data_IF_258141903947
#
_entry.id   IF_258141903947
#
_cell.length_a   1.000
_cell.length_b   1.000
_cell.length_c   1.000
_cell.angle_alpha   90.00
_cell.angle_beta   90.00
_cell.angle_gamma   90.00
#
_symmetry.space_group_name_H-M   'P 1'
#
loop_
_entity.id
_entity.type
_entity.pdbx_description
1 polymer ?
#
# COMPACT_ATOMS: atom_id res chain seq x y z
N UNK A 1 12.68 36.43 -52.70
CA UNK A 1 12.83 35.35 -54.33
C UNK A 1 12.40 34.28 -54.51
N UNK A 2 12.83 33.35 -53.53
CA UNK A 2 12.74 32.00 -53.61
C UNK A 2 11.23 31.67 -52.57
N UNK A 3 10.59 32.40 -52.06
CA UNK A 3 9.78 32.29 -50.81
C UNK A 3 7.98 32.90 -51.54
N UNK A 4 8.48 33.38 -52.84
CA UNK A 4 7.66 34.08 -53.58
C UNK A 4 7.10 32.76 -54.96
N UNK A 5 8.21 32.12 -55.16
CA UNK A 5 8.64 31.38 -56.09
C UNK A 5 7.08 30.03 -55.92
N UNK A 6 7.38 29.41 -54.96
CA UNK A 6 6.28 28.68 -54.22
C UNK A 6 4.63 29.26 -54.48
N UNK A 7 4.45 30.49 -54.08
CA UNK A 7 3.05 30.83 -54.12
C UNK A 7 2.40 30.82 -55.94
N UNK A 8 3.62 31.37 -56.60
CA UNK A 8 3.45 31.73 -57.91
C UNK A 8 3.06 29.96 -58.76
N UNK A 9 3.93 28.95 -58.58
CA UNK A 9 3.47 27.57 -58.66
C UNK A 9 2.36 27.31 -58.10
N UNK A 10 1.47 27.53 -56.75
CA UNK A 10 0.26 27.33 -56.56
C UNK A 10 -0.69 27.81 -57.00
N UNK A 11 -0.42 29.17 -57.54
CA UNK A 11 -1.69 30.11 -58.23
C UNK A 11 -1.32 29.34 -59.89
N UNK A 12 -0.54 28.82 -60.40
CA UNK A 12 -0.37 28.40 -62.02
C UNK A 12 -1.30 27.39 -61.45
N UNK A 13 -1.14 26.73 -60.72
CA UNK A 13 -1.94 25.33 -60.44
C UNK A 13 -3.24 25.22 -60.39
N UNK A 14 -4.00 25.84 -60.02
CA UNK A 14 -5.09 26.66 -59.30
C UNK A 14 -5.88 27.51 -60.65
N UNK A 15 -5.30 27.96 -61.52
CA UNK A 15 -5.19 28.79 -63.22
C UNK A 15 -5.67 27.63 -63.93
N UNK A 16 -4.60 26.90 -63.80
CA UNK A 16 -4.63 25.72 -64.43
C UNK A 16 -6.27 24.50 -64.37
N UNK A 17 -6.58 24.66 -63.65
CA UNK A 17 -7.82 23.73 -63.06
C UNK A 17 -8.70 24.48 -63.29
N UNK A 18 -8.79 25.98 -63.61
CA UNK A 18 -9.96 26.32 -63.60
C UNK A 18 -10.28 26.94 -65.35
N UNK A 19 -8.85 26.82 -65.86
CA UNK A 19 -9.09 26.44 -67.29
C UNK A 19 -9.56 25.16 -67.63
N UNK A 20 -9.39 24.06 -67.27
CA UNK A 20 -9.89 22.59 -66.99
C UNK A 20 -11.58 22.71 -67.00
N UNK A 21 -11.95 23.63 -66.21
CA UNK A 21 -13.38 23.69 -65.78
C UNK A 21 -13.85 24.60 -66.78
N UNK A 22 -13.56 25.45 -67.16
CA UNK A 22 -13.90 26.32 -68.28
C UNK A 22 -14.37 25.56 -69.42
N UNK A 23 -13.15 24.97 -70.12
CA UNK A 23 -13.23 23.95 -71.13
C UNK A 23 -14.45 22.98 -70.82
N UNK A 24 -14.27 22.64 -69.68
CA UNK A 24 -15.09 21.20 -69.56
C UNK A 24 -16.91 22.34 -69.66
N UNK A 25 -16.84 23.38 -69.47
CA UNK A 25 -18.17 24.16 -69.62
C UNK A 25 -18.59 24.48 -70.66
N UNK A 26 -17.96 24.93 -71.70
CA UNK A 26 -17.70 24.96 -73.59
C UNK A 26 -18.27 23.82 -73.72
N UNK A 27 -17.36 22.29 -73.22
CA UNK A 27 -17.79 21.35 -74.17
C UNK A 27 -19.34 21.39 -73.86
N UNK A 28 -19.95 21.34 -72.23
CA UNK A 28 -21.20 20.95 -71.81
C UNK A 28 -21.96 22.21 -73.14
N UNK A 29 -22.17 23.09 -73.21
CA UNK A 29 -22.67 24.06 -74.07
C UNK A 29 -22.27 23.97 -75.54
N UNK A 30 -21.33 23.06 -76.04
CA UNK A 30 -20.88 23.13 -77.75
C UNK A 30 -22.29 21.72 -77.78
N UNK A 31 -21.90 20.93 -76.71
CA UNK A 31 -23.12 19.59 -77.14
C UNK A 31 -24.61 20.31 -77.17
N UNK A 32 -25.07 21.15 -76.74
CA UNK A 32 -26.39 21.51 -76.74
C UNK A 32 -26.43 22.06 -77.64
N UNK A 33 -25.16 22.85 -78.50
CA UNK A 33 -26.07 23.55 -79.79
C UNK A 33 -25.73 22.79 -81.37
N UNK A 34 -24.95 21.61 -81.14
CA UNK A 34 -24.67 21.01 -82.27
C UNK A 34 -26.11 20.09 -82.32
N UNK A 35 -26.43 19.50 -81.54
CA UNK A 35 -27.68 18.87 -81.52
C UNK A 35 -29.25 19.53 -82.24
N UNK A 36 -28.99 20.83 -82.16
CA UNK A 36 -30.30 21.49 -82.87
C UNK A 36 -29.51 21.92 -84.11
N UNK A 37 -28.49 21.84 -85.57
CA UNK A 37 -28.73 22.44 -86.66
C UNK A 37 -28.71 20.75 -87.10
N UNK A 38 -28.86 19.29 -86.93
CA UNK A 38 -29.07 18.71 -87.76
C UNK A 38 -30.00 18.44 -88.50
N UNK A 39 -30.91 19.31 -89.05
CA UNK A 39 -31.77 19.54 -89.94
C UNK A 39 -31.58 20.10 -91.34
N UNK A 40 -31.37 19.37 -91.72
CA UNK A 40 -30.61 19.31 -93.69
C UNK A 40 -31.73 19.42 -94.33
N UNK A 41 -31.46 20.75 -95.53
CA UNK A 41 -32.07 20.69 -96.78
C UNK A 41 -33.39 21.31 -97.15
N UNK A 42 -33.71 22.24 -97.45
CA UNK A 42 -34.54 22.60 -99.08
C UNK A 42 -33.45 23.91 -99.37
N UNK A 43 -33.86 23.75 -100.81
CA UNK A 43 -33.33 24.99 -101.65
C UNK A 43 -34.39 25.80 -102.16
N UNK A 44 -33.73 27.08 -102.92
CA UNK A 44 -34.33 28.43 -103.89
C UNK A 44 -35.10 29.49 -102.91
N UNK A 45 -34.57 30.87 -103.57
CA UNK A 45 -33.72 31.42 -104.81
C UNK A 45 -33.74 32.75 -104.69
N UNK A 46 -32.85 33.06 -105.81
CA UNK A 46 -31.70 34.46 -105.80
C UNK A 46 -32.22 35.69 -106.18
N UNK A 47 -31.87 36.36 -105.43
CA UNK A 47 -31.05 38.12 -106.39
C UNK A 47 -31.80 39.05 -106.81
N UNK A 48 -33.16 39.07 -106.46
CA UNK A 48 -34.05 40.22 -108.04
C UNK A 48 -35.06 41.55 -107.44
N UNK A 49 -35.34 41.11 -105.81
CA UNK A 49 -36.06 42.41 -105.17
C UNK A 49 -36.16 43.28 -104.04
N UNK A 50 -34.73 44.02 -105.10
CA UNK A 50 -34.76 45.50 -104.51
C UNK A 50 -35.85 46.24 -104.43
N UNK A 51 -35.15 47.28 -103.14
CA UNK A 51 -35.96 48.94 -102.41
C UNK A 51 -37.47 49.15 -102.28
N UNK A 52 -36.90 49.44 -100.69
CA UNK A 52 -37.70 50.98 -100.46
C UNK A 52 -37.04 51.12 -98.76
N UNK A 53 -36.31 52.26 -98.78
CA UNK A 53 -36.59 52.64 -96.84
C UNK A 53 -35.43 53.38 -96.23
N UNK A 54 -34.72 54.76 -97.31
CA UNK A 54 -33.33 54.73 -97.38
C UNK A 54 -33.94 56.53 -96.34
N UNK A 55 -33.75 56.26 -95.19
CA UNK A 55 -33.76 57.98 -94.55
C UNK A 55 -32.96 58.54 -94.66
N UNK A 56 -32.57 60.06 -95.21
CA UNK A 56 -31.34 60.85 -95.18
C UNK A 56 -31.20 61.86 -93.53
N UNK A 57 -29.54 61.54 -93.89
CA UNK A 57 -29.08 62.20 -92.03
C UNK A 57 -28.65 63.52 -92.73
N UNK A 58 -29.22 64.52 -91.77
CA UNK A 58 -28.86 66.04 -92.32
C UNK A 58 -27.94 66.88 -91.42
N UNK A 59 -27.49 66.14 -90.24
CA UNK A 59 -26.61 66.79 -89.46
C UNK A 59 -26.30 66.28 -88.12
N UNK A 60 -24.97 66.27 -87.56
CA UNK A 60 -24.46 65.86 -85.97
C UNK A 60 -24.34 66.97 -85.03
N UNK A 61 -25.23 66.02 -84.18
CA UNK A 61 -24.63 66.86 -82.62
C UNK A 61 -23.46 66.89 -82.10
N UNK A 62 -22.96 67.68 -81.19
CA UNK A 62 -21.71 68.16 -80.41
C UNK A 62 -21.25 66.90 -79.70
N UNK A 63 -22.29 65.92 -79.49
CA UNK A 63 -21.55 64.13 -78.80
C UNK A 63 -21.56 63.32 -80.13
N UNK A 64 -21.57 63.80 -81.10
CA UNK A 64 -21.38 62.41 -82.67
C UNK A 64 -22.41 62.16 -82.96
N UNK A 65 -23.42 62.46 -82.55
CA UNK A 65 -24.71 61.49 -82.82
C UNK A 65 -25.75 62.37 -84.48
N UNK A 66 -25.91 61.13 -84.84
CA UNK A 66 -27.02 61.58 -86.41
C UNK A 66 -28.01 61.76 -85.87
N UNK A 67 -28.97 62.83 -86.23
CA UNK A 67 -30.55 63.89 -86.62
C UNK A 67 -30.90 63.85 -87.60
N UNK A 68 -32.52 63.49 -87.37
CA UNK A 68 -33.06 64.21 -88.55
C UNK A 68 -33.36 65.20 -88.79
N UNK A 69 -34.77 65.37 -89.77
CA UNK A 69 -34.58 67.02 -90.16
C UNK A 69 -35.70 68.00 -88.91
N UNK A 70 -36.12 67.10 -88.36
CA UNK A 70 -36.95 67.49 -86.80
C UNK A 70 -36.62 67.53 -85.49
N UNK A 71 -35.03 67.05 -85.55
CA UNK A 71 -34.17 67.37 -84.63
C UNK A 71 -34.12 65.95 -83.44
N UNK A 72 -34.77 65.19 -84.12
CA UNK A 72 -34.99 63.79 -83.19
C UNK A 72 -33.58 62.52 -83.42
N UNK A 73 -33.24 62.20 -82.32
CA UNK A 73 -31.80 61.18 -82.85
C UNK A 73 -32.36 60.24 -83.89
N UNK A 74 -32.26 59.52 -84.34
CA UNK A 74 -31.75 58.78 -85.56
C UNK A 74 -31.38 57.32 -85.08
N UNK A 75 -32.27 56.30 -84.48
CA UNK A 75 -31.76 55.11 -83.97
C UNK A 75 -31.33 54.44 -85.06
N UNK A 76 -30.06 53.97 -84.98
CA UNK A 76 -29.65 53.05 -85.91
C UNK A 76 -29.21 51.68 -85.91
N UNK A 77 -31.01 51.03 -85.38
CA UNK A 77 -30.80 49.75 -86.04
C UNK A 77 -30.70 49.59 -87.71
N UNK A 78 -29.85 49.09 -88.33
CA UNK A 78 -29.24 47.72 -88.07
C UNK A 78 -30.12 47.16 -89.07
N UNK A 79 -29.67 46.41 -90.18
CA UNK A 79 -30.38 46.09 -91.19
C UNK A 79 -30.77 44.56 -90.88
N UNK A 80 -32.53 44.79 -90.77
CA UNK A 80 -33.36 43.25 -91.33
C UNK A 80 -34.44 43.73 -91.98
N UNK A 81 -34.61 44.08 -92.89
CA UNK A 81 -35.94 43.95 -94.19
C UNK A 81 -36.58 42.62 -93.47
N UNK A 82 -37.87 42.69 -93.51
CA UNK A 82 -38.86 42.06 -93.43
C UNK A 82 -38.93 40.53 -93.93
N UNK A 83 -38.36 39.41 -93.22
CA UNK A 83 -38.35 38.26 -93.73
C UNK A 83 -39.47 37.50 -93.90
N UNK A 84 -40.02 36.85 -94.89
CA UNK A 84 -41.38 36.11 -94.81
C UNK A 84 -41.06 35.01 -93.98
N UNK A 85 -42.32 34.64 -93.62
CA UNK A 85 -42.69 33.19 -92.84
C UNK A 85 -41.56 31.76 -92.97
N UNK A 86 -40.79 31.30 -92.66
CA UNK A 86 -40.34 30.16 -92.26
C UNK A 86 -41.01 28.94 -93.29
N UNK A 87 -40.80 27.94 -93.89
CA UNK A 87 -41.67 26.85 -94.52
C UNK A 87 -41.05 25.92 -93.99
N UNK A 88 -42.31 24.82 -94.08
CA UNK A 88 -42.74 23.72 -92.81
C UNK A 88 -41.51 22.33 -93.54
N UNK A 89 -41.23 21.88 -91.96
CA UNK A 89 -40.45 20.97 -91.70
C UNK A 89 -40.22 19.61 -92.68
N UNK A 90 -38.92 19.57 -92.89
CA UNK A 90 -38.81 18.28 -94.00
C UNK A 90 -38.78 16.91 -92.83
N UNK A 91 -39.27 15.94 -94.02
CA UNK A 91 -39.08 14.60 -93.01
C UNK A 91 -37.88 13.59 -92.41
N UNK A 92 -38.61 12.77 -91.40
CA UNK A 92 -37.05 12.04 -90.61
C UNK A 92 -36.39 11.73 -91.16
N UNK A 93 -34.79 11.29 -91.46
CA UNK A 93 -33.82 10.85 -91.69
C UNK A 93 -33.86 9.51 -91.52
N UNK A 94 -33.20 8.34 -92.27
CA UNK A 94 -33.40 6.57 -92.27
C UNK A 94 -32.76 6.61 -90.65
N UNK A 95 -33.28 5.40 -90.24
CA UNK A 95 -32.56 4.81 -89.04
C UNK A 95 -31.39 4.23 -88.82
N UNK A 96 -30.24 4.27 -87.97
CA UNK A 96 -29.14 3.55 -87.91
C UNK A 96 -29.41 2.26 -88.49
N UNK A 97 -30.27 1.85 -88.33
CA UNK A 97 -30.72 0.31 -88.97
C UNK A 97 -30.93 0.21 -90.10
N UNK A 98 -31.55 0.61 -90.66
CA UNK A 98 -31.84 1.07 -92.10
C UNK A 98 -30.71 1.30 -92.94
N UNK A 99 -29.37 2.08 -92.15
CA UNK A 99 -28.34 2.10 -92.88
C UNK A 99 -27.49 0.79 -93.08
N UNK A 100 -27.51 0.07 -91.98
CA UNK A 100 -26.47 -1.17 -91.50
C UNK A 100 -27.13 -2.03 -92.52
N UNK A 101 -28.74 -2.19 -92.99
CA UNK A 101 -29.04 -3.20 -93.87
C UNK A 101 -28.79 -2.34 -95.01
N UNK A 102 -28.81 -1.25 -95.69
CA UNK A 102 -28.31 -0.76 -96.82
C UNK A 102 -26.65 -1.29 -97.48
N UNK A 103 -25.74 -0.82 -96.11
CA UNK A 103 -24.44 -1.41 -96.29
C UNK A 103 -24.50 -2.95 -96.65
N UNK A 104 -25.00 -3.59 -96.56
CA UNK A 104 -25.14 -5.29 -96.71
C UNK A 104 -24.88 -6.18 -95.24
N UNK A 105 -25.62 -5.50 -93.99
CA UNK A 105 -25.93 -6.36 -92.99
C UNK A 105 -27.32 -7.10 -93.34
N UNK A 106 -27.47 -8.36 -93.10
CA UNK A 106 -28.04 -9.48 -93.21
C UNK A 106 -28.82 -9.85 -91.85
N UNK A 107 -30.03 -9.34 -91.27
CA UNK A 107 -30.49 -9.47 -89.95
C UNK A 107 -31.46 -9.21 -89.54
N UNK A 108 -32.12 -9.06 -88.15
CA UNK A 108 -33.10 -8.09 -87.43
C UNK A 108 -32.33 -6.89 -87.05
N UNK A 109 -33.40 -6.24 -86.29
CA UNK A 109 -32.74 -5.10 -85.59
C UNK A 109 -32.42 -5.46 -84.55
N UNK A 110 -32.94 -6.69 -83.46
CA UNK A 110 -32.44 -7.24 -82.49
C UNK A 110 -31.02 -7.62 -82.87
N UNK A 111 -30.82 -8.39 -83.87
CA UNK A 111 -29.35 -9.17 -84.28
C UNK A 111 -28.44 -8.04 -84.10
N UNK A 112 -28.84 -6.73 -85.29
CA UNK A 112 -28.19 -5.95 -85.21
C UNK A 112 -27.61 -5.14 -84.11
N UNK A 113 -28.44 -5.16 -83.20
CA UNK A 113 -28.29 -4.69 -81.64
C UNK A 113 -27.15 -5.04 -80.96
N UNK A 114 -27.89 -6.89 -80.50
CA UNK A 114 -26.61 -7.73 -80.30
C UNK A 114 -25.15 -7.50 -80.55
N UNK A 115 -25.23 -7.54 -82.53
CA UNK A 115 -23.74 -7.23 -83.04
C UNK A 115 -23.04 -6.05 -82.19
N UNK A 116 -23.69 -5.06 -82.15
CA UNK A 116 -23.24 -3.94 -80.85
C UNK A 116 -22.63 -3.85 -79.85
N UNK A 117 -23.42 -5.00 -79.02
CA UNK A 117 -22.83 -5.66 -77.61
C UNK A 117 -21.38 -6.03 -78.11
N UNK A 118 -20.12 -5.90 -77.38
CA UNK A 118 -19.37 -6.50 -77.38
C UNK A 118 -19.39 -7.54 -76.42
N UNK A 119 -18.48 -8.86 -76.37
CA UNK A 119 -18.68 -10.51 -75.99
C UNK A 119 -18.64 -10.15 -74.64
N UNK A 120 -20.22 -9.83 -73.69
CA UNK A 120 -19.55 -10.80 -72.01
C UNK A 120 -18.72 -10.93 -72.03
N UNK A 121 -17.68 -10.85 -71.18
CA UNK A 121 -16.46 -11.12 -70.83
C UNK A 121 -16.94 -12.89 -70.11
N UNK A 122 -16.24 -13.95 -70.42
CA UNK A 122 -16.44 -15.14 -69.63
C UNK A 122 -16.47 -15.06 -68.18
N UNK A 123 -17.10 -15.24 -67.48
CA UNK A 123 -17.06 -15.43 -66.15
C UNK A 123 -16.57 -17.16 -65.87
N UNK A 124 -15.08 -16.76 -65.75
CA UNK A 124 -14.27 -17.81 -65.32
C UNK A 124 -12.82 -17.40 -65.42
N UNK A 125 -12.22 -16.10 -64.92
CA UNK A 125 -10.95 -15.88 -64.52
C UNK A 125 -10.52 -14.72 -65.01
N UNK A 126 -10.58 -13.59 -64.27
CA UNK A 126 -10.17 -12.22 -63.96
C UNK A 126 -10.36 -11.10 -65.15
N UNK A 127 -10.87 -10.18 -64.79
CA UNK A 127 -10.81 -8.91 -65.08
C UNK A 127 -12.04 -8.22 -66.12
N UNK A 128 -12.81 -8.31 -65.23
CA UNK A 128 -13.99 -7.36 -65.97
C UNK A 128 -14.85 -6.31 -64.79
N UNK A 129 -14.25 -4.83 -64.35
CA UNK A 129 -14.61 -3.99 -63.75
C UNK A 129 -14.05 -3.02 -64.45
N UNK A 130 -15.14 -2.13 -65.50
CA UNK A 130 -14.69 -0.71 -66.07
C UNK A 130 -14.70 0.09 -65.15
N UNK A 131 -15.77 -0.15 -64.11
CA UNK A 131 -15.26 0.64 -62.58
C UNK A 131 -14.07 0.55 -62.41
N UNK A 132 -12.55 1.60 -62.35
CA UNK A 132 -11.55 1.20 -61.30
C UNK A 132 -11.77 0.94 -60.02
N UNK A 133 -12.23 0.21 -59.27
CA UNK A 133 -12.87 0.98 -57.80
C UNK A 133 -13.04 -0.61 -56.59
N UNK A 134 -13.46 -1.27 -57.08
CA UNK A 134 -13.68 -2.35 -56.02
C UNK A 134 -12.78 -3.05 -56.17
N UNK A 135 -11.94 -4.13 -56.92
CA UNK A 135 -10.73 -5.37 -56.20
C UNK A 135 -9.73 -4.57 -56.11
N UNK A 136 -9.25 -3.68 -56.96
CA UNK A 136 -7.84 -3.22 -56.55
C UNK A 136 -7.97 -2.16 -55.74
N UNK A 137 -8.79 -1.51 -55.08
CA UNK A 137 -9.61 -0.77 -53.72
C UNK A 137 -9.53 -1.66 -52.85
N UNK A 138 -10.00 -3.13 -52.94
CA UNK A 138 -9.74 -3.89 -52.13
C UNK A 138 -8.98 -4.67 -51.64
N UNK A 139 -7.58 -4.98 -52.45
CA UNK A 139 -6.36 -5.56 -52.65
C UNK A 139 -5.86 -4.45 -51.74
N UNK A 140 -5.65 -3.15 -51.97
CA UNK A 140 -5.10 -2.13 -51.32
C UNK A 140 -5.52 -1.67 -50.08
N UNK A 141 -6.70 -1.87 -49.85
CA UNK A 141 -7.42 -1.73 -48.42
C UNK A 141 -6.85 -2.93 -47.51
N UNK A 142 -7.13 -4.02 -48.28
CA UNK A 142 -6.31 -5.58 -47.38
C UNK A 142 -4.47 -5.31 -47.13
N UNK A 143 -3.84 -5.25 -48.54
CA UNK A 143 -2.36 -4.74 -48.39
C UNK A 143 -2.01 -3.48 -47.29
N UNK A 144 -3.00 -2.66 -46.91
CA UNK A 144 -2.95 -1.51 -45.57
C UNK A 144 -2.84 -1.79 -44.75
N UNK A 145 -3.92 -2.73 -44.31
CA UNK A 145 -4.53 -3.16 -43.17
C UNK A 145 -3.57 -4.19 -42.87
N UNK A 146 -2.89 -4.98 -43.60
CA UNK A 146 -1.85 -6.22 -43.17
C UNK A 146 -0.68 -5.02 -42.72
N UNK A 147 0.35 -4.25 -43.39
CA UNK A 147 1.21 -3.81 -43.49
C UNK A 147 1.08 -2.42 -42.14
N UNK A 148 -0.45 -2.15 -42.24
CA UNK A 148 -0.59 -0.98 -40.35
C UNK A 148 -0.46 -2.46 -39.56
N UNK A 149 -1.22 -3.42 -39.45
CA UNK A 149 -1.28 -4.40 -38.56
C UNK A 149 0.41 -5.10 -38.11
N UNK A 150 0.86 -5.34 -39.13
CA UNK A 150 2.56 -5.54 -38.90
C UNK A 150 3.53 -4.43 -38.19
N UNK A 151 2.97 -3.30 -38.87
CA UNK A 151 3.78 -2.27 -38.27
C UNK A 151 3.77 -1.81 -36.72
N UNK A 152 2.05 -2.26 -36.77
CA UNK A 152 1.85 -1.94 -35.02
C UNK A 152 2.31 -2.85 -34.34
N UNK A 153 2.35 -4.27 -34.62
CA UNK A 153 3.03 -5.41 -33.94
C UNK A 153 4.41 -5.07 -33.65
N UNK A 154 5.17 -4.70 -34.70
CA UNK A 154 6.88 -4.42 -34.61
C UNK A 154 7.11 -3.29 -33.73
N UNK A 155 6.04 -2.53 -34.08
CA UNK A 155 5.90 -1.31 -32.95
C UNK A 155 5.89 -1.46 -31.46
N UNK A 156 4.95 -2.61 -30.96
CA UNK A 156 4.53 -2.66 -29.86
C UNK A 156 5.98 -3.34 -29.69
N UNK A 157 6.57 -4.44 -29.79
CA UNK A 157 7.24 -5.90 -29.56
C UNK A 157 8.64 -4.34 -29.31
N UNK A 158 8.88 -3.31 -30.17
CA UNK A 158 10.00 -2.68 -29.93
C UNK A 158 9.61 -1.71 -28.60
N UNK A 159 8.33 -1.30 -28.56
CA UNK A 159 7.83 -0.58 -27.31
C UNK A 159 7.85 -1.41 -26.37
N UNK A 160 8.41 -2.50 -26.51
CA UNK A 160 8.17 -3.68 -24.98
C UNK A 160 9.28 -4.37 -25.11
N UNK A 161 10.45 -4.56 -25.43
CA UNK A 161 11.40 -4.72 -26.06
C UNK A 161 12.37 -3.90 -25.52
N UNK A 162 12.31 -2.18 -25.89
CA UNK A 162 12.79 -1.22 -25.37
C UNK A 162 11.99 -0.38 -23.87
N UNK A 163 11.15 -1.43 -23.52
CA UNK A 163 10.52 -1.16 -22.00
C UNK A 163 11.51 -1.25 -20.78
N UNK A 164 12.33 -0.44 -20.26
CA UNK A 164 12.89 -0.34 -19.18
C UNK A 164 12.07 -1.63 -18.49
N UNK A 165 13.11 -2.61 -17.59
CA UNK A 165 12.46 -3.68 -16.57
C UNK A 165 11.74 -3.62 -15.76
N UNK A 166 10.14 -2.58 -15.89
CA UNK A 166 9.04 -2.67 -14.56
C UNK A 166 8.57 -4.08 -14.66
N UNK A 167 8.72 -4.91 -15.46
CA UNK A 167 8.73 -6.69 -15.69
C UNK A 167 9.61 -7.31 -14.74
N UNK A 168 10.62 -6.70 -14.82
CA UNK A 168 12.04 -7.32 -13.49
C UNK A 168 11.66 -6.56 -12.44
N UNK A 169 10.69 -6.00 -11.90
CA UNK A 169 11.28 -4.65 -10.69
C UNK A 169 11.46 -5.56 -9.43
N UNK A 170 11.51 -6.76 -8.83
CA UNK A 170 11.37 -7.37 -7.78
C UNK A 170 12.63 -8.37 -8.05
N UNK A 171 13.61 -8.51 -9.18
CA UNK A 171 15.27 -8.79 -9.14
C UNK A 171 15.91 -7.30 -9.37
N UNK A 172 15.21 -6.53 -10.15
CA UNK A 172 15.65 -4.95 -10.18
C UNK A 172 15.91 -4.30 -8.70
N UNK A 173 14.95 -4.44 -8.06
CA UNK A 173 15.01 -3.82 -6.88
C UNK A 173 15.92 -4.31 -5.94
N UNK A 174 16.12 -5.68 -5.94
CA UNK A 174 16.60 -6.77 -5.33
C UNK A 174 18.20 -6.30 -5.35
N UNK A 175 18.48 -6.22 -6.80
CA UNK A 175 20.01 -5.94 -6.83
C UNK A 175 20.33 -3.91 -6.94
N UNK A 176 19.53 -3.82 -6.92
CA UNK A 176 19.32 -2.11 -6.62
C UNK A 176 20.00 -2.01 -5.58
N UNK A 177 19.05 -2.66 -4.15
CA UNK A 177 19.72 -2.65 -3.06
C UNK A 177 20.89 -3.35 -2.97
N UNK A 178 20.63 -4.47 -3.16
CA UNK A 178 22.23 -5.13 -3.33
C UNK A 178 23.50 -4.29 -3.78
N UNK A 179 23.48 -4.18 -4.92
CA UNK A 179 24.67 -3.10 -5.13
C UNK A 179 24.84 -1.67 -4.49
N UNK A 180 23.85 -1.28 -3.69
CA UNK A 180 24.05 -0.57 -3.28
C UNK A 180 24.46 0.15 -1.36
N UNK A 181 25.57 -0.45 -0.95
CA UNK A 181 25.94 -0.42 0.28
C UNK A 181 25.48 0.90 1.20
N UNK A 182 25.24 2.32 0.64
CA UNK A 182 24.97 2.90 1.16
C UNK A 182 23.06 3.07 1.71
N UNK A 183 22.31 2.62 0.37
CA UNK A 183 20.85 2.48 0.77
C UNK A 183 20.91 0.89 1.84
N UNK A 184 21.76 0.47 1.61
CA UNK A 184 21.55 -1.05 2.44
C UNK A 184 21.51 -0.96 3.92
N UNK A 185 22.89 -0.12 4.20
CA UNK A 185 23.46 0.94 5.37
C UNK A 185 22.19 1.82 5.75
N UNK A 186 21.68 2.22 5.13
CA UNK A 186 20.72 3.55 5.82
C UNK A 186 19.22 2.69 5.84
N UNK A 187 18.81 1.44 5.11
CA UNK A 187 17.62 0.61 5.78
C UNK A 187 17.97 0.34 6.89
N UNK A 188 19.05 -0.10 7.18
CA UNK A 188 19.51 -0.79 8.55
C UNK A 188 19.34 0.20 9.54
N UNK A 189 20.23 1.03 9.46
CA UNK A 189 19.73 2.07 9.89
C UNK A 189 18.71 2.74 10.67
N UNK A 190 17.87 3.09 8.86
CA UNK A 190 16.30 3.45 9.70
C UNK A 190 15.55 2.08 10.45
N UNK A 191 15.96 0.99 10.04
CA UNK A 191 14.91 -0.58 10.76
C UNK A 191 15.71 -0.55 12.52
N UNK A 192 17.02 -0.42 11.92
CA UNK A 192 17.54 0.10 13.45
C UNK A 192 17.42 1.66 14.71
N UNK A 193 16.78 2.42 13.43
CA UNK A 193 16.45 3.53 14.51
C UNK A 193 15.15 3.36 14.42
N UNK A 194 14.12 2.50 14.15
CA UNK A 194 13.05 1.68 14.35
C UNK A 194 12.24 1.31 15.25
N UNK A 195 13.23 0.05 15.89
CA UNK A 195 13.75 -0.62 16.79
C UNK A 195 15.31 0.05 17.37
N UNK A 196 15.06 0.97 18.52
CA UNK A 196 16.77 1.57 18.72
C UNK A 196 16.56 1.15 20.04
N UNK A 197 17.80 0.67 20.21
CA UNK A 197 18.05 0.88 21.73
C UNK A 197 17.64 1.61 22.71
N UNK A 198 17.35 3.08 22.28
CA UNK A 198 15.96 3.77 23.06
C UNK A 198 15.07 3.33 23.14
N UNK A 199 14.36 3.26 22.36
CA UNK A 199 12.75 2.50 22.07
C UNK A 199 12.32 1.26 22.87
N UNK A 200 13.42 0.25 22.67
CA UNK A 200 13.33 -1.10 23.66
C UNK A 200 13.60 -0.34 25.58
N UNK A 201 14.64 0.52 25.53
CA UNK A 201 14.79 1.12 26.61
C UNK A 201 13.58 1.81 27.25
N UNK A 202 12.76 2.29 26.33
CA UNK A 202 11.38 3.09 26.52
C UNK A 202 10.23 2.36 26.69
N UNK A 203 10.47 1.31 26.38
CA UNK A 203 9.19 0.33 26.43
C UNK A 203 9.79 -0.68 27.62
N UNK A 204 11.00 -1.14 27.88
CA UNK A 204 11.53 -1.49 29.33
C UNK A 204 10.84 -0.79 30.60
N UNK A 205 11.81 0.23 30.05
CA UNK A 205 11.46 1.42 31.24
C UNK A 205 9.52 1.98 31.70
N UNK A 206 8.98 1.69 30.47
CA UNK A 206 7.89 1.95 30.62
C UNK A 206 6.91 1.06 31.23
N UNK A 207 7.69 -0.42 30.96
CA UNK A 207 6.97 -2.05 31.69
C UNK A 207 7.34 -1.50 33.29
N UNK A 208 8.84 -1.22 33.61
CA UNK A 208 8.80 -1.32 34.66
C UNK A 208 8.38 -0.09 35.87
N UNK A 209 8.38 0.97 35.10
CA UNK A 209 7.39 2.27 35.52
C UNK A 209 6.19 2.49 36.00
N UNK A 210 5.83 1.40 34.83
CA UNK A 210 4.02 1.35 34.72
C UNK A 210 3.62 1.40 36.03
N UNK A 211 2.35 1.50 36.27
CA UNK A 211 1.42 2.30 36.95
C UNK A 211 1.28 0.22 37.66
N UNK A 212 0.81 -0.58 37.31
CA UNK A 212 0.89 -2.17 37.43
C UNK A 212 2.12 -2.88 38.20
N UNK A 213 3.41 -2.37 37.38
CA UNK A 213 4.70 -2.95 38.04
C UNK A 213 4.83 -2.26 39.11
N UNK A 214 5.47 -1.11 39.34
CA UNK A 214 5.25 0.03 40.20
C UNK A 214 3.78 -0.24 41.25
N UNK A 215 2.78 -0.63 41.30
CA UNK A 215 1.80 -0.97 42.55
C UNK A 215 2.56 -3.00 42.64
N UNK A 216 3.00 -3.59 42.08
CA UNK A 216 3.44 -4.74 42.72
C UNK A 216 5.01 -4.57 43.28
N UNK A 217 5.86 -3.51 42.87
CA UNK A 217 6.66 -3.28 43.89
C UNK A 217 6.59 -2.84 44.95
N UNK A 218 5.78 -1.39 44.82
CA UNK A 218 5.34 -1.29 46.16
C UNK A 218 4.85 -2.68 46.99
N UNK A 219 4.17 -3.20 46.52
CA UNK A 219 3.22 -3.90 47.28
C UNK A 219 4.15 -5.00 48.17
N UNK A 220 5.09 -5.91 47.45
CA UNK A 220 6.63 -6.43 47.57
C UNK A 220 7.32 -5.46 48.54
N UNK A 221 7.57 -4.31 48.57
CA UNK A 221 8.11 -3.35 49.60
C UNK A 221 7.68 -3.68 50.91
N UNK A 222 6.42 -3.41 50.90
CA UNK A 222 5.25 -3.03 52.10
C UNK A 222 5.05 -4.82 52.84
N UNK A 223 5.53 -6.09 51.58
CA UNK A 223 5.46 -7.05 52.27
C UNK A 223 6.87 -7.48 52.80
N UNK A 224 8.07 -7.16 52.67
CA UNK A 224 9.32 -6.87 53.23
C UNK A 224 9.08 -6.16 54.44
N UNK A 225 8.86 -4.94 54.44
CA UNK A 225 8.63 -3.96 55.62
C UNK A 225 7.86 -4.37 56.62
N UNK A 226 6.50 -5.37 56.46
CA UNK A 226 5.91 -6.37 57.44
C UNK A 226 6.52 -7.20 57.75
N UNK A 227 7.27 -8.33 57.11
CA UNK A 227 7.90 -8.97 57.40
C UNK A 227 9.38 -8.84 58.57
N UNK A 228 9.90 -7.94 57.61
CA UNK A 228 11.07 -6.94 59.05
C UNK A 228 10.60 -6.77 59.94
N UNK A 229 9.33 -5.87 59.82
CA UNK A 229 8.92 -5.45 61.45
C UNK A 229 8.03 -6.66 61.90
N UNK A 230 7.61 -7.57 61.41
CA UNK A 230 7.69 -9.14 62.05
C UNK A 230 8.61 -10.08 62.62
N UNK A 231 9.50 -10.05 62.08
CA UNK A 231 11.03 -10.21 62.49
C UNK A 231 11.64 -9.72 63.50
N UNK A 232 11.30 -8.43 63.77
CA UNK A 232 11.95 -7.12 64.53
C UNK A 232 10.85 -7.67 65.74
N UNK A 233 9.86 -8.07 65.64
CA UNK A 233 8.71 -8.26 66.42
C UNK A 233 8.94 -9.57 67.17
N UNK A 234 9.24 -10.42 66.35
CA UNK A 234 9.78 -12.10 66.76
C UNK A 234 11.04 -11.66 67.45
N UNK A 235 11.73 -10.91 67.48
CA UNK A 235 13.22 -10.71 68.54
C UNK A 235 12.76 -9.39 69.67
N UNK A 236 11.62 -8.70 69.27
CA UNK A 236 11.04 -7.86 70.35
C UNK A 236 9.06 -8.30 70.76
N UNK A 237 8.91 -8.86 71.16
CA UNK A 237 7.47 -9.40 71.78
C UNK A 237 6.84 -10.37 70.93
N UNK A 238 7.03 -11.62 70.40
CA UNK A 238 5.80 -12.75 71.06
C UNK A 238 5.49 -13.07 72.18
N UNK A 239 4.65 -12.58 72.56
CA UNK A 239 3.89 -13.20 74.13
C UNK A 239 3.58 -14.59 73.17
N UNK A 240 4.10 -15.49 73.84
CA UNK A 240 3.73 -17.22 74.34
C UNK A 240 2.68 -16.59 75.60
N UNK A 241 1.65 -17.12 75.84
CA UNK A 241 0.68 -16.77 77.65
C UNK A 241 1.44 -18.13 77.99
N UNK A 242 1.82 -18.07 79.50
CA UNK A 242 2.36 -18.42 80.33
C UNK A 242 1.27 -19.85 80.33
N UNK A 243 0.52 -20.23 79.98
CA UNK A 243 -0.33 -21.48 79.45
C UNK A 243 0.17 -22.57 78.38
N UNK A 244 1.24 -21.83 78.02
CA UNK A 244 1.31 -23.21 76.33
C UNK A 244 2.67 -23.40 76.01
N UNK A 245 4.02 -22.85 76.45
CA UNK A 245 5.39 -23.58 76.55
C UNK A 245 6.39 -23.36 77.87
N UNK A 246 6.93 -24.02 78.50
CA UNK A 246 7.78 -23.55 79.16
C UNK A 246 9.41 -23.70 78.30
N UNK A 247 9.80 -22.91 78.04
CA UNK A 247 11.01 -22.84 77.22
C UNK A 247 11.94 -23.16 78.27
N UNK A 248 12.96 -24.08 77.89
CA UNK A 248 14.01 -24.15 78.23
C UNK A 248 15.46 -24.06 77.75
N UNK A 249 15.74 -23.28 79.37
CA UNK A 249 17.17 -22.56 78.94
C UNK A 249 18.31 -23.37 78.77
N UNK A 250 19.36 -23.20 77.31
CA UNK A 250 20.10 -24.40 77.91
C UNK A 250 21.26 -23.31 78.29
N UNK A 251 22.58 -23.56 79.12
CA UNK A 251 23.53 -23.43 79.42
C UNK A 251 24.68 -24.11 78.75
N UNK A 252 24.55 -24.87 78.16
CA UNK A 252 25.56 -25.71 77.14
C UNK A 252 26.35 -26.54 78.28
N UNK A 253 27.80 -26.63 78.00
CA UNK A 253 29.17 -26.99 78.86
C UNK A 253 29.89 -26.01 79.75
N UNK A 254 29.07 -26.17 81.04
CA UNK A 254 29.43 -25.77 82.16
C UNK A 254 30.66 -26.21 83.26
N UNK A 255 31.40 -24.99 83.64
CA UNK A 255 32.87 -25.06 84.76
C UNK A 255 32.78 -23.58 85.17
N UNK A 256 32.29 -23.95 86.70
CA UNK A 256 32.75 -22.98 87.51
C UNK A 256 31.39 -22.45 87.43
N UNK A 257 31.53 -20.90 87.88
CA UNK A 257 30.17 -20.32 88.43
C UNK A 257 29.06 -20.16 87.12
N UNK A 258 27.99 -20.60 87.82
CA UNK A 258 26.79 -20.49 87.57
C UNK A 258 25.90 -19.18 87.53
N UNK A 259 25.31 -18.41 86.78
CA UNK A 259 24.84 -17.25 87.14
C UNK A 259 22.98 -17.89 86.49
N UNK A 260 21.91 -17.49 87.06
CA UNK A 260 20.65 -17.71 87.14
C UNK A 260 19.85 -16.62 87.01
N UNK A 261 19.48 -16.08 85.70
CA UNK A 261 19.03 -14.62 85.31
C UNK A 261 17.43 -15.13 85.79
N UNK A 262 16.43 -14.47 86.30
CA UNK A 262 15.18 -15.22 86.07
C UNK A 262 14.34 -14.37 85.82
N UNK A 263 13.25 -14.79 84.66
CA UNK A 263 12.15 -14.52 84.42
C UNK A 263 11.13 -14.59 85.22
N UNK A 264 9.98 -13.46 85.11
CA UNK A 264 8.95 -14.14 86.00
C UNK A 264 8.02 -15.37 85.14
N UNK A 265 7.78 -16.24 86.21
CA UNK A 265 6.66 -17.69 86.03
C UNK A 265 8.29 -18.12 85.86
N UNK A 266 8.00 -20.05 85.54
CA UNK A 266 8.81 -20.99 86.20
C UNK A 266 9.54 -21.12 85.00
N UNK A 267 11.57 -20.89 85.76
CA UNK A 267 12.25 -21.28 84.89
C UNK A 267 12.62 -22.24 84.53
N UNK A 268 13.18 -23.45 83.69
CA UNK A 268 13.67 -23.85 83.43
C UNK A 268 14.92 -23.96 82.84
N UNK A 269 16.30 -24.67 83.23
CA UNK A 269 17.90 -24.93 82.77
C UNK A 269 18.09 -26.09 82.67
N UNK A 270 19.08 -26.66 81.42
CA UNK A 270 19.56 -27.27 81.01
C UNK A 270 21.34 -27.13 81.36
N UNK A 271 22.47 -27.94 81.76
CA UNK A 271 23.77 -27.86 81.66
C UNK A 271 24.20 -29.08 81.67
N UNK A 272 25.54 -29.71 80.53
CA UNK A 272 26.34 -30.46 81.31
C UNK A 272 27.67 -29.80 81.98
N UNK A 273 28.06 -30.62 82.57
CA UNK A 273 29.16 -30.65 83.57
C UNK A 273 29.99 -30.69 82.68
N UNK A 274 31.29 -30.25 82.39
CA UNK A 274 32.85 -30.51 81.83
C UNK A 274 33.68 -30.20 82.95
N UNK A 275 33.54 -29.79 84.26
CA UNK A 275 33.80 -29.47 85.11
C UNK A 275 33.51 -29.08 86.36
N UNK A 276 34.45 -28.98 87.72
CA UNK A 276 33.40 -28.56 88.98
C UNK A 276 32.60 -27.29 88.49
N UNK A 277 31.45 -27.08 89.41
CA UNK A 277 30.53 -25.88 89.15
C UNK A 277 30.09 -25.46 90.43
N UNK A 278 29.53 -23.84 90.60
CA UNK A 278 28.88 -23.34 91.32
C UNK A 278 27.81 -22.55 90.89
N UNK A 279 26.37 -22.99 91.26
CA UNK A 279 25.19 -22.36 91.02
C UNK A 279 25.19 -20.96 91.93
N UNK A 280 25.67 -19.86 91.48
CA UNK A 280 25.16 -18.43 92.71
C UNK A 280 23.94 -18.33 92.59
N UNK A 281 23.64 -17.60 93.43
CA UNK A 281 22.41 -16.67 93.96
C UNK A 281 21.73 -16.12 93.08
N UNK A 282 20.42 -16.75 92.47
CA UNK A 282 19.52 -16.25 91.40
C UNK A 282 19.40 -14.62 91.63
N UNK A 283 19.48 -14.13 90.34
CA UNK A 283 18.83 -12.47 90.24
C UNK A 283 17.43 -12.76 89.51
N UNK A 284 17.18 -11.43 89.06
CA UNK A 284 15.72 -11.37 88.53
C UNK A 284 14.32 -12.34 89.44
N UNK A 285 14.53 -12.61 90.48
CA UNK A 285 13.31 -13.31 91.26
C UNK A 285 12.16 -12.58 90.88
N UNK A 286 11.93 -11.25 90.78
CA UNK A 286 10.51 -10.47 90.70
C UNK A 286 9.39 -11.85 90.10
N UNK A 287 8.27 -12.70 91.07
CA UNK A 287 7.20 -13.28 90.17
C UNK A 287 7.30 -14.42 89.99
N UNK A 288 8.69 -15.03 90.01
CA UNK A 288 9.35 -16.15 89.43
C UNK A 288 8.88 -16.87 91.00
N UNK A 289 7.94 -18.28 90.80
CA UNK A 289 7.38 -18.73 91.96
C UNK A 289 8.71 -20.53 91.83
N UNK A 290 9.38 -20.65 90.95
CA UNK A 290 9.75 -21.71 90.69
C UNK A 290 11.10 -22.34 89.63
N UNK A 291 12.47 -22.65 90.24
CA UNK A 291 13.65 -22.78 89.37
C UNK A 291 13.42 -24.49 89.10
N UNK A 292 13.77 -24.86 87.34
CA UNK A 292 13.83 -26.33 87.68
C UNK A 292 15.11 -26.40 87.07
N UNK A 293 16.26 -27.17 87.43
CA UNK A 293 17.89 -27.48 86.69
C UNK A 293 17.76 -28.96 86.57
N UNK A 294 18.17 -29.15 84.96
CA UNK A 294 18.27 -30.38 84.69
C UNK A 294 19.84 -30.46 83.97
N UNK A 295 20.49 -30.95 85.62
CA UNK A 295 22.37 -31.25 85.07
C UNK A 295 22.51 -32.65 84.72
N UNK A 296 23.26 -33.00 83.47
CA UNK A 296 24.47 -33.79 83.15
C UNK A 296 25.50 -33.80 83.25
N UNK A 297 26.55 -35.01 83.32
CA UNK A 297 27.43 -35.41 83.92
C UNK A 297 28.17 -35.43 82.51
N UNK A 298 29.28 -34.98 81.96
CA UNK A 298 30.18 -35.08 81.19
C UNK A 298 30.63 -36.98 81.03
N UNK A 299 31.25 -37.25 79.40
CA UNK A 299 31.51 -38.86 79.87
C UNK A 299 32.49 -39.52 80.45
N UNK A 300 33.12 -38.43 81.39
CA UNK A 300 34.11 -38.53 82.19
C UNK A 300 33.29 -38.81 83.57
N UNK A 301 32.22 -37.98 84.10
CA UNK A 301 31.94 -38.05 85.78
C UNK A 301 32.77 -37.05 86.38
N UNK A 302 32.60 -37.33 87.78
CA UNK A 302 33.40 -37.09 88.60
C UNK A 302 32.97 -35.48 88.90
N UNK A 303 32.48 -34.80 88.31
CA UNK A 303 32.01 -33.41 88.57
C UNK A 303 31.17 -32.75 89.75
N UNK A 304 31.79 -32.26 90.18
CA UNK A 304 30.98 -31.54 91.82
C UNK A 304 30.45 -30.38 91.50
N UNK A 305 28.82 -30.21 91.61
CA UNK A 305 28.09 -29.35 91.77
C UNK A 305 27.33 -28.57 92.79
N UNK A 306 27.92 -27.60 93.42
CA UNK A 306 27.48 -26.68 94.33
C UNK A 306 26.34 -25.37 94.46
N UNK A 307 25.80 -25.38 95.29
CA UNK A 307 24.98 -24.48 95.13
C UNK A 307 25.40 -23.61 96.34
N UNK A 308 25.06 -21.94 96.62
CA UNK A 308 24.47 -20.80 96.83
C UNK A 308 23.55 -21.32 97.97
N UNK A 309 24.08 -20.81 99.18
CA UNK A 309 23.71 -21.01 100.88
C UNK A 309 21.63 -20.45 100.57
N UNK A 310 21.60 -19.93 99.29
CA UNK A 310 20.05 -19.56 99.11
C UNK A 310 19.43 -20.31 98.76
N UNK A 311 19.84 -22.06 98.41
CA UNK A 311 18.97 -23.49 97.68
C UNK A 311 19.27 -24.11 99.02
N UNK A 312 17.88 -24.55 99.32
CA UNK A 312 18.06 -25.82 100.18
C UNK A 312 17.31 -26.80 99.73
N UNK A 313 17.87 -27.95 100.04
CA UNK A 313 17.38 -29.44 99.65
C UNK A 313 15.42 -29.82 100.77
N UNK A 314 16.25 -29.60 101.72
CA UNK A 314 14.99 -29.43 102.97
C UNK A 314 15.51 -28.18 104.10
N UNK A 315 15.20 -27.35 105.00
CA UNK A 315 15.42 -26.65 106.01
C UNK A 315 16.61 -27.19 106.60
N UNK A 316 17.91 -26.72 105.87
CA UNK A 316 19.16 -26.55 106.18
C UNK A 316 20.33 -27.60 105.25
N UNK A 317 20.14 -28.29 104.63
CA UNK A 317 20.67 -28.95 103.72
C UNK A 317 20.79 -29.05 102.14
N UNK A 318 22.50 -28.81 101.45
CA UNK A 318 22.51 -28.69 100.27
C UNK A 318 22.72 -29.35 99.16
N UNK A 319 21.74 -29.63 97.87
CA UNK A 319 21.66 -30.62 96.93
C UNK A 319 22.87 -31.07 96.56
N UNK A 320 22.69 -32.00 96.25
CA UNK A 320 24.00 -32.81 95.70
C UNK A 320 23.89 -33.78 94.34
N UNK A 321 24.48 -33.39 93.45
CA UNK A 321 24.61 -33.96 92.25
C UNK A 321 25.34 -35.84 92.31
N UNK A 322 24.69 -36.25 91.16
CA UNK A 322 25.16 -37.44 90.72
C UNK A 322 26.52 -37.47 90.18
N UNK A 323 27.48 -37.94 90.33
CA UNK A 323 29.24 -37.81 89.74
C UNK A 323 29.55 -39.03 88.55
N UNK A 324 28.69 -40.13 88.55
CA UNK A 324 28.91 -40.53 87.28
C UNK A 324 28.87 -40.57 86.18
N UNK A 325 29.16 -40.81 85.21
CA UNK A 325 29.62 -40.29 83.87
C UNK A 325 28.49 -40.70 83.29
N UNK A 326 27.97 -39.51 82.68
CA UNK A 326 26.96 -39.16 81.73
C UNK A 326 25.41 -39.15 82.80
N UNK A 327 26.10 -39.23 83.88
CA UNK A 327 24.96 -39.53 85.13
C UNK A 327 23.70 -37.96 84.95
N UNK A 328 22.23 -38.01 85.16
CA UNK A 328 21.69 -37.69 85.19
C UNK A 328 20.75 -37.21 86.39
N UNK A 329 20.68 -35.70 86.92
CA UNK A 329 19.93 -34.71 88.06
C UNK A 329 19.14 -33.88 87.46
N UNK A 330 17.28 -34.25 88.53
CA UNK A 330 16.82 -32.88 87.90
C UNK A 330 16.51 -32.14 89.20
N UNK A 331 16.96 -30.93 89.66
CA UNK A 331 16.90 -30.06 90.91
C UNK A 331 15.63 -29.64 90.58
N UNK A 332 14.91 -29.60 91.42
CA UNK A 332 13.19 -28.19 91.31
C UNK A 332 13.27 -27.67 93.23
N UNK A 333 12.57 -26.23 92.44
CA UNK A 333 13.32 -25.41 93.80
C UNK A 333 12.08 -24.54 93.81
N UNK A 334 11.06 -24.39 94.80
CA UNK A 334 9.87 -23.17 94.62
C UNK A 334 10.45 -22.13 95.56
N UNK A 335 10.22 -20.72 95.39
CA UNK A 335 10.85 -19.58 95.80
C UNK A 335 9.82 -19.28 97.34
N UNK A 336 10.65 -19.13 98.44
CA UNK A 336 9.83 -18.72 99.57
C UNK A 336 10.69 -16.90 99.48
N UNK A 337 9.29 -16.27 98.91
CA UNK A 337 9.90 -14.90 99.19
C UNK A 337 10.20 -14.12 99.98
N UNK A 338 9.67 -14.90 101.30
CA UNK A 338 9.44 -14.24 102.72
C UNK A 338 11.18 -14.06 103.01
N UNK A 339 11.69 -15.33 102.84
CA UNK A 339 13.36 -15.31 103.43
C UNK A 339 14.26 -15.07 102.39
N UNK A 340 13.30 -15.06 101.07
CA UNK A 340 14.60 -15.00 99.63
C UNK A 340 15.44 -16.27 99.96
N UNK A 341 14.98 -17.28 99.81
CA UNK A 341 15.95 -18.60 99.65
C UNK A 341 14.71 -19.69 98.88
N UNK A 342 15.52 -20.61 98.01
CA UNK A 342 15.08 -21.61 97.38
C UNK A 342 15.11 -22.91 97.96
N UNK A 343 13.35 -23.19 98.28
CA UNK A 343 13.29 -25.05 99.23
C UNK A 343 12.87 -25.86 97.53
N UNK A 344 13.68 -26.78 97.65
CA UNK A 344 12.88 -28.08 96.80
C UNK A 344 14.46 -29.17 96.75
N UNK A 345 13.32 -30.45 96.41
CA UNK A 345 14.63 -31.62 96.65
C UNK A 345 15.23 -31.61 95.24
N UNK A 346 15.76 -32.78 95.14
CA UNK A 346 16.23 -34.01 94.04
C UNK A 346 15.10 -34.55 93.58
N UNK A 347 14.52 -34.49 92.34
CA UNK A 347 14.24 -35.29 92.01
C UNK A 347 14.12 -36.88 91.24
N UNK A 348 15.30 -36.91 90.31
CA UNK A 348 15.26 -38.16 90.02
C UNK A 348 17.12 -38.62 89.39
N UNK A 349 17.42 -39.31 90.00
CA UNK A 349 18.53 -40.17 89.72
C UNK A 349 18.83 -41.18 88.51
N UNK A 350 18.98 -40.85 87.40
CA UNK A 350 19.39 -41.69 86.45
C UNK A 350 20.62 -42.45 86.60
N UNK A 351 21.21 -43.64 86.65
CA UNK A 351 22.21 -43.98 86.42
C UNK A 351 22.62 -44.40 85.19
N UNK A 352 23.44 -43.69 84.29
CA UNK A 352 23.67 -44.81 83.35
C UNK A 352 24.17 -45.33 82.61
#
# INVERSE_FOLDING_TARGET
MAKDLKIVKRRAYVAASMEERDALREAIYAVSSEQFDNHKTTPHATSAQVAAGVVAVLGVTADGRLIDADGNQVQSLGEDGIQGPPGPQGPAGQSAYAAALANGFEGTESEWLQSLHGADGDASGALASHDGSSSAHQSLVAKITQDRDAAIAAAIDRLVGTSPAVLDTVEELAAALLGNPEIISDLLTLIGGKVSAADLTQILTGYVTGAAHSAAVAALQAAVDTLEQTKAGLSTANTFSRTQSVGITDLGDVLGAVALNLATGTNVFRMRLIGNANVSRPTGAIGCPAITLHVLQDEIGGRVLTFDPAFLVTLGDAPVAATSAGGRDLFSFVRDSVDDVWVGGHGVREAA
#
